data_IF_291067255354
#
_entry.id   IF_291067255354
#
_cell.length_a   1.000
_cell.length_b   1.000
_cell.length_c   1.000
_cell.angle_alpha   90.00
_cell.angle_beta   90.00
_cell.angle_gamma   90.00
#
_symmetry.space_group_name_H-M   'P 1'
#
loop_
_entity.id
_entity.type
_entity.pdbx_description
1 polymer ?
#
# COMPACT_ATOMS: atom_id res chain seq x y z
N UNK A 1 18.54 2.64 5.41
CA UNK A 1 17.16 3.03 6.44
C UNK A 1 16.93 1.97 6.69
N UNK A 2 17.06 2.12 8.54
CA UNK A 2 16.27 1.14 9.53
C UNK A 2 14.86 0.78 9.53
N UNK A 3 14.36 0.21 9.45
CA UNK A 3 12.52 0.55 9.71
C UNK A 3 12.01 -0.89 11.10
N UNK A 4 11.42 0.05 11.66
CA UNK A 4 11.19 -0.48 12.91
C UNK A 4 9.98 -1.42 13.10
N UNK A 5 9.06 -0.93 12.18
CA UNK A 5 7.69 -1.44 11.73
C UNK A 5 7.34 -0.71 10.01
N UNK A 6 6.41 -1.87 9.93
CA UNK A 6 6.37 -1.22 8.26
C UNK A 6 5.40 -2.08 7.83
N UNK A 7 3.77 -1.33 6.99
CA UNK A 7 2.95 -1.63 7.04
C UNK A 7 2.65 -1.28 5.88
N UNK A 8 1.73 -2.76 5.50
CA UNK A 8 1.08 -2.05 3.83
C UNK A 8 -0.59 -1.91 4.22
N UNK A 9 -1.11 -0.62 3.91
CA UNK A 9 -2.44 -0.13 4.08
C UNK A 9 -3.06 -0.76 2.79
N UNK A 10 -4.92 -0.62 2.78
CA UNK A 10 -5.53 -0.54 1.87
C UNK A 10 -6.26 0.03 1.90
N UNK A 11 -7.22 0.90 1.09
CA UNK A 11 -8.02 1.36 0.95
C UNK A 11 -8.91 1.77 -0.35
N UNK A 12 -10.21 1.86 -0.53
CA UNK A 12 -10.98 2.72 -1.53
C UNK A 12 -10.40 3.75 -2.10
N UNK A 13 -10.45 4.16 -3.00
CA UNK A 13 -9.87 5.52 -3.88
C UNK A 13 -11.34 6.74 -3.34
N UNK A 14 -10.87 7.42 -3.13
CA UNK A 14 -11.56 9.29 -3.25
C UNK A 14 -11.49 9.27 -4.64
N UNK A 15 -12.82 9.43 -4.64
CA UNK A 15 -13.49 10.08 -6.02
C UNK A 15 -12.64 11.05 -7.05
N UNK A 16 -12.02 10.68 -7.99
CA UNK A 16 -11.40 11.01 -9.24
C UNK A 16 -10.10 11.21 -8.77
N UNK A 17 -9.35 10.33 -8.25
CA UNK A 17 -8.05 9.51 -8.48
C UNK A 17 -7.38 9.13 -10.12
N UNK A 18 -6.19 9.72 -10.71
CA UNK A 18 -5.42 8.77 -11.96
C UNK A 18 -5.42 7.45 -10.85
N UNK A 19 -5.56 6.58 -11.55
CA UNK A 19 -5.56 5.47 -11.90
C UNK A 19 -4.31 4.81 -12.08
N UNK A 20 -3.38 4.45 -11.69
CA UNK A 20 -2.30 3.08 -12.47
C UNK A 20 -3.12 2.32 -12.07
N UNK A 21 -2.79 1.45 -13.60
CA UNK A 21 -3.09 -0.14 -13.32
C UNK A 21 -2.38 -0.94 -12.63
N UNK A 22 -2.60 -1.15 -11.58
CA UNK A 22 -1.40 -2.45 -10.99
C UNK A 22 -0.73 -3.23 -12.14
N UNK A 23 0.35 -3.55 -12.47
CA UNK A 23 1.19 -4.24 -13.42
C UNK A 23 0.69 -5.70 -12.48
N UNK A 24 0.52 -6.79 -13.67
CA UNK A 24 0.33 -8.29 -13.24
C UNK A 24 1.51 -8.60 -12.44
N UNK A 25 2.83 -8.40 -12.67
CA UNK A 25 3.68 -8.46 -11.77
C UNK A 25 3.81 -7.73 -10.42
N UNK A 26 3.14 -6.45 -9.77
CA UNK A 26 2.79 -6.19 -8.77
C UNK A 26 1.93 -7.26 -7.55
N UNK A 27 1.17 -8.32 -8.16
CA UNK A 27 -0.11 -9.13 -7.77
C UNK A 27 0.94 -10.40 -7.48
N UNK A 28 2.09 -10.69 -8.16
CA UNK A 28 3.18 -11.93 -7.73
C UNK A 28 3.25 -11.93 -6.59
N UNK A 29 3.39 -10.23 -5.77
CA UNK A 29 3.69 -9.65 -4.81
C UNK A 29 3.10 -10.35 -3.45
N UNK A 30 3.33 -11.29 -2.88
CA UNK A 30 2.26 -12.07 -1.85
C UNK A 30 1.31 -11.11 -1.01
N UNK A 31 1.85 -9.74 -0.08
CA UNK A 31 1.40 -9.01 0.58
C UNK A 31 1.06 -7.76 -0.08
N UNK A 32 0.94 -7.52 -1.57
CA UNK A 32 0.02 -6.67 -2.32
C UNK A 32 -1.56 -7.44 -3.08
N UNK A 33 -1.23 -8.70 -3.33
CA UNK A 33 -2.51 -9.63 -2.99
C UNK A 33 -3.35 -10.30 -2.21
N UNK A 34 -2.38 -9.82 -0.92
CA UNK A 34 -3.12 -9.81 0.35
C UNK A 34 -4.41 -8.89 0.73
N UNK A 35 -3.67 -8.10 0.61
CA UNK A 35 -4.03 -6.34 0.78
C UNK A 35 -5.52 -6.43 0.08
N UNK A 36 -5.44 -6.61 -1.02
CA UNK A 36 -6.35 -6.37 -2.60
C UNK A 36 -7.15 -7.16 -2.05
N UNK A 37 -6.80 -8.72 -2.25
CA UNK A 37 -7.68 -9.57 -2.10
C UNK A 37 -9.03 -9.59 -0.64
N UNK A 38 -7.91 -8.82 0.57
CA UNK A 38 -8.94 -8.55 1.69
C UNK A 38 -9.50 -7.35 1.30
N UNK A 39 -9.49 -6.29 0.61
CA UNK A 39 -9.88 -5.00 0.65
C UNK A 39 -11.56 -5.40 -0.65
N UNK A 40 -11.12 -6.28 -1.16
CA UNK A 40 -12.14 -6.80 -2.35
C UNK A 40 -13.67 -7.53 -2.04
N UNK A 41 -12.90 -8.21 -0.49
CA UNK A 41 -14.07 -9.15 0.40
C UNK A 41 -14.48 -8.49 0.76
N UNK A 42 -13.98 -7.71 1.42
CA UNK A 42 -14.64 -6.92 2.76
C UNK A 42 -15.75 -5.46 1.95
N UNK A 43 -17.37 -5.67 1.97
CA UNK A 43 -18.11 -5.31 1.07
C UNK A 43 -18.61 -3.81 1.57
N UNK A 44 -17.59 -3.27 2.02
CA UNK A 44 -17.86 -1.93 3.22
C UNK A 44 -16.50 -0.97 2.49
N UNK A 45 -15.97 -0.26 1.30
CA UNK A 45 -15.97 1.21 1.17
C UNK A 45 -16.37 2.20 1.92
N UNK A 46 -16.20 2.20 3.45
CA UNK A 46 -16.16 3.00 3.87
C UNK A 46 -15.30 4.57 3.99
N UNK A 47 -15.72 5.56 3.74
CA UNK A 47 -14.87 6.78 3.14
C UNK A 47 -14.24 7.20 4.58
N UNK A 48 -12.85 6.95 4.06
CA UNK A 48 -12.12 7.48 5.74
C UNK A 48 -11.41 6.64 6.44
N UNK A 49 -11.76 5.55 6.30
CA UNK A 49 -10.87 4.73 7.48
C UNK A 49 -10.32 3.33 5.87
N UNK A 50 -9.13 2.84 6.62
CA UNK A 50 -8.06 1.26 6.17
C UNK A 50 -9.47 0.63 5.79
N UNK A 51 -9.70 -0.40 4.58
CA UNK A 51 -9.78 -1.40 4.78
C UNK A 51 -9.42 -2.50 5.03
N UNK A 52 -8.22 -2.68 4.94
CA UNK A 52 -7.20 -3.46 5.66
C UNK A 52 -5.85 -2.96 5.65
N UNK A 53 -4.96 -3.58 6.52
CA UNK A 53 -3.38 -3.38 6.65
C UNK A 53 -2.66 -4.83 7.24
N UNK A 54 -1.62 -4.76 6.36
CA UNK A 54 -0.25 -5.96 6.85
C UNK A 54 1.16 -5.79 7.35
N UNK A 55 1.15 -6.34 8.18
CA UNK A 55 2.45 -5.67 8.94
C UNK A 55 3.58 -6.48 7.63
N UNK A 56 4.81 -5.99 7.56
CA UNK A 56 5.93 -6.25 6.40
C UNK A 56 6.99 -6.25 6.98
N UNK A 57 7.29 -7.24 7.11
CA UNK A 57 9.15 -7.81 7.42
C UNK A 57 9.84 -6.71 6.36
N UNK A 58 11.47 -6.85 6.20
CA UNK A 58 12.21 -6.20 5.65
C UNK A 58 12.30 -6.22 4.11
N UNK A 59 12.48 -7.75 3.64
CA UNK A 59 12.24 -8.21 2.75
C UNK A 59 11.08 -7.30 1.97
N UNK A 60 10.14 -7.74 2.31
CA UNK A 60 8.44 -7.28 1.55
C UNK A 60 8.29 -6.19 1.95
N UNK A 61 8.98 -5.16 2.16
CA UNK A 61 9.16 -3.63 2.25
C UNK A 61 9.76 -3.35 0.62
N UNK A 62 10.94 -3.99 0.27
CA UNK A 62 11.78 -3.45 -0.61
C UNK A 62 11.13 -4.40 -1.85
N UNK A 63 10.57 -5.25 -1.76
CA UNK A 63 9.40 -5.89 -3.11
C UNK A 63 8.39 -5.20 -3.26
N UNK A 64 7.39 -4.62 -1.93
CA UNK A 64 6.55 -3.96 -1.94
C UNK A 64 6.76 -2.26 -3.17
N UNK A 65 8.03 -1.59 -2.54
CA UNK A 65 8.05 -0.54 -3.12
C UNK A 65 9.23 -0.68 -4.51
N UNK A 66 9.56 -1.72 -4.62
CA UNK A 66 10.28 -1.98 -6.35
C UNK A 66 8.70 -2.64 -7.52
N UNK A 67 7.60 -3.18 -6.67
CA UNK A 67 6.17 -3.34 -7.62
C UNK A 67 5.66 -2.70 -7.71
N UNK A 68 5.56 -1.82 -6.81
CA UNK A 68 4.83 -0.15 -6.98
C UNK A 68 5.08 0.66 -7.86
N UNK A 69 6.53 0.91 -7.87
CA UNK A 69 7.41 2.27 -8.26
C UNK A 69 7.67 2.97 -7.54
N UNK A 70 7.33 2.95 -6.33
CA UNK A 70 7.11 4.15 -4.87
C UNK A 70 8.24 5.15 -5.37
N UNK A 71 8.21 5.82 -6.18
CA UNK A 71 9.80 7.18 -5.86
C UNK A 71 9.98 8.20 -5.72
N UNK A 72 8.28 8.63 -5.10
CA UNK A 72 7.88 9.83 -4.29
C UNK A 72 7.93 9.71 -2.99
N UNK A 73 9.00 9.99 -1.77
CA UNK A 73 8.91 9.58 -0.30
C UNK A 73 8.50 11.07 -0.02
N UNK A 74 6.77 11.02 1.29
CA UNK A 74 6.25 11.57 1.39
C UNK A 74 6.75 11.47 2.99
N UNK A 75 8.03 12.27 3.57
CA UNK A 75 9.00 11.55 4.61
C UNK A 75 8.98 12.84 5.77
N UNK A 76 7.99 12.68 6.95
CA UNK A 76 8.36 13.10 8.06
C UNK A 76 9.80 12.72 8.89
N UNK A 77 9.57 13.31 9.90
CA UNK A 77 11.08 12.98 10.82
C UNK A 77 11.31 11.86 11.57
N UNK A 78 10.21 11.33 11.21
CA UNK A 78 9.93 10.21 12.17
C UNK A 78 9.07 8.79 11.17
N UNK A 79 8.55 8.85 10.16
CA UNK A 79 7.91 8.19 9.32
C UNK A 79 7.83 8.04 7.58
N UNK A 80 7.53 7.03 7.15
CA UNK A 80 7.69 7.53 5.10
C UNK A 80 6.04 6.67 5.14
N UNK A 81 5.81 7.32 4.44
CA UNK A 81 4.59 7.51 3.62
C UNK A 81 4.46 7.12 2.07
N UNK A 82 4.11 6.25 1.35
CA UNK A 82 4.19 5.96 0.26
C UNK A 82 2.89 5.52 -0.23
N UNK A 83 1.98 6.30 -1.26
CA UNK A 83 0.79 5.46 -1.93
C UNK A 83 1.04 5.67 -3.36
N UNK A 84 0.26 4.69 -3.58
CA UNK A 84 -0.41 4.38 -5.02
C UNK A 84 -2.04 4.20 -5.39
N UNK A 85 -2.27 4.37 -6.28
CA UNK A 85 -4.19 4.43 -6.49
C UNK A 85 -3.74 3.32 -7.99
N UNK A 86 -4.76 2.80 -7.75
CA UNK A 86 -4.76 1.10 -8.28
C UNK A 86 -6.18 0.60 -8.86
N UNK A 87 -6.18 -0.03 -9.57
CA UNK A 87 -7.77 -0.68 -10.50
C UNK A 87 -7.06 -1.80 -9.79
N UNK A 88 -8.21 -2.79 -9.24
CA UNK A 88 -8.27 -4.48 -8.78
C UNK A 88 -9.60 -4.94 -9.11
N UNK A 89 -10.31 -5.95 -9.63
CA UNK A 89 -10.98 -6.16 -10.08
C UNK A 89 -12.35 -5.29 -10.42
N UNK A 90 -12.26 -4.46 -11.51
CA UNK A 90 -12.89 -3.05 -11.51
C UNK A 90 -13.38 -1.88 -10.68
N UNK A 91 -12.49 -2.17 -9.24
CA UNK A 91 -12.45 -1.29 -8.09
C UNK A 91 -10.84 -0.44 -8.47
N UNK A 92 -11.25 0.91 -7.94
CA UNK A 92 -10.33 1.37 -7.42
C UNK A 92 -10.03 1.32 -5.61
N UNK A 93 -8.49 1.55 -5.66
CA UNK A 93 -7.78 0.65 -4.31
C UNK A 93 -6.68 2.07 -4.16
N UNK A 94 -5.91 2.26 -3.20
CA UNK A 94 -5.15 3.46 -2.86
C UNK A 94 -3.99 2.27 -1.58
N UNK A 95 -2.92 1.69 -2.38
CA UNK A 95 -2.17 1.23 -1.52
C UNK A 95 -0.98 2.36 -0.69
N UNK A 96 -0.75 2.12 0.51
CA UNK A 96 0.00 3.08 1.18
C UNK A 96 0.94 1.61 1.87
N UNK A 97 2.38 2.13 1.45
CA UNK A 97 3.19 1.83 2.43
C UNK A 97 4.15 2.50 3.33
N UNK A 98 3.57 2.37 4.36
CA UNK A 98 3.77 2.88 6.20
C UNK A 98 4.93 1.96 6.62
N UNK A 99 6.19 3.17 7.03
CA UNK A 99 7.07 2.54 7.88
C UNK A 99 7.60 3.68 9.23
N UNK A 100 7.77 3.16 10.00
CA UNK A 100 8.25 4.25 11.16
C UNK A 100 9.84 3.90 10.95
N UNK A 101 10.79 4.72 10.85
CA UNK A 101 11.74 5.03 11.18
C UNK A 101 12.50 4.47 12.89
N UNK A 102 13.38 3.82 12.52
CA UNK A 102 14.08 3.15 13.64
C UNK A 102 14.95 5.05 14.43
N UNK A 103 14.31 5.22 15.79
CA UNK A 103 14.96 6.47 16.43
C UNK A 103 16.50 5.99 16.50
N UNK A 104 17.04 6.43 16.30
CA UNK A 104 18.62 6.35 16.00
C UNK A 104 19.15 6.58 17.98
#
# INVERSE_FOLDING_TARGET
MEFENAWLEVKGCADSVQTASVNEQALEVPAISEVLEAAASTNKLHPGMWDYSRRLDKVEVEMVRGALGLSKTAEDGRAVSLSVSVAYKGSCYTLTLFAIKRSQ
#
